data_IF_599363657419
#
_entry.id   IF_599363657419
#
_cell.length_a   1.000
_cell.length_b   1.000
_cell.length_c   1.000
_cell.angle_alpha   90.00
_cell.angle_beta   90.00
_cell.angle_gamma   90.00
#
_symmetry.space_group_name_H-M   'P 1'
#
loop_
_entity.id
_entity.type
_entity.pdbx_description
1 polymer ?
#
# COMPACT_ATOMS: atom_id res chain seq x y z
N UNK A 1 -17.77 -5.20 -42.58
CA UNK A 1 -17.16 -5.92 -41.54
C UNK A 1 -16.49 -5.04 -40.21
N UNK A 2 -17.88 -4.62 -39.95
CA UNK A 2 -17.31 -4.08 -38.30
C UNK A 2 -16.94 -4.56 -37.56
N UNK A 3 -15.75 -5.18 -37.19
CA UNK A 3 -14.71 -5.13 -35.70
C UNK A 3 -15.53 -4.78 -34.61
N UNK A 4 -16.52 -5.15 -34.43
CA UNK A 4 -17.22 -4.77 -32.62
C UNK A 4 -15.84 -4.85 -31.75
N UNK A 5 -16.02 -3.74 -31.43
CA UNK A 5 -14.88 -3.31 -30.13
C UNK A 5 -15.80 -3.69 -28.85
N UNK A 6 -16.26 -4.69 -28.94
CA UNK A 6 -16.82 -5.89 -28.05
C UNK A 6 -16.23 -6.48 -27.38
N UNK A 7 -15.08 -6.81 -27.10
CA UNK A 7 -13.97 -7.84 -26.48
C UNK A 7 -12.62 -6.80 -25.92
N UNK A 8 -12.95 -5.99 -25.77
CA UNK A 8 -11.71 -5.53 -25.03
C UNK A 8 -11.49 -6.07 -23.40
N UNK A 9 -10.81 -6.63 -23.11
CA UNK A 9 -10.45 -7.05 -21.92
C UNK A 9 -10.38 -6.17 -20.96
N UNK A 10 -11.62 -6.08 -20.20
CA UNK A 10 -11.52 -5.12 -19.14
C UNK A 10 -10.09 -5.06 -17.80
N UNK A 11 -9.76 -3.61 -17.89
CA UNK A 11 -8.30 -3.68 -17.26
C UNK A 11 -8.37 -4.33 -15.65
N UNK A 12 -7.50 -5.03 -15.34
CA UNK A 12 -7.26 -5.20 -13.95
C UNK A 12 -7.22 -3.62 -13.22
N UNK A 13 -8.17 -3.44 -11.42
CA UNK A 13 -8.07 -2.32 -10.99
C UNK A 13 -6.94 -2.92 -9.72
N UNK A 14 -6.56 -1.70 -9.68
CA UNK A 14 -5.42 -1.93 -8.18
C UNK A 14 -6.18 -1.72 -6.77
N UNK A 15 -5.67 -1.67 -5.90
CA UNK A 15 -6.67 -1.46 -4.46
C UNK A 15 -5.83 -1.80 -3.39
N UNK A 16 -6.81 -1.68 -2.39
CA UNK A 16 -6.14 -1.60 -0.83
C UNK A 16 -7.13 -3.20 -0.40
N UNK A 17 -7.17 -4.21 0.45
CA UNK A 17 -7.28 -4.74 0.73
C UNK A 17 -7.67 -4.56 2.35
N UNK A 18 -8.15 -4.97 2.70
CA UNK A 18 -8.01 -4.69 4.90
C UNK A 18 -8.33 -6.27 5.04
N UNK A 19 -7.59 -6.95 5.66
CA UNK A 19 -7.61 -8.38 6.05
C UNK A 19 -7.66 -7.99 7.70
N UNK A 20 -8.09 -9.38 8.25
CA UNK A 20 -7.96 -9.87 9.47
C UNK A 20 -6.55 -10.22 9.94
N UNK A 21 -5.54 -9.95 10.68
CA UNK A 21 -4.31 -10.20 11.10
C UNK A 21 -4.04 -11.45 11.53
N UNK A 22 -5.57 -12.09 12.06
CA UNK A 22 -5.14 -13.26 13.01
C UNK A 22 -5.92 -14.46 11.88
N UNK A 23 -7.06 -14.03 11.00
CA UNK A 23 -7.62 -15.28 10.26
C UNK A 23 -7.40 -14.86 8.73
N UNK A 24 -6.47 -13.83 8.58
CA UNK A 24 -5.62 -13.65 7.34
C UNK A 24 -7.45 -13.62 6.46
N UNK A 25 -8.51 -13.25 6.62
CA UNK A 25 -9.97 -13.26 6.16
C UNK A 25 -9.81 -11.51 5.42
N UNK A 26 -10.07 -11.25 4.44
CA UNK A 26 -10.74 -10.25 3.70
C UNK A 26 -11.68 -9.55 4.50
N UNK A 27 -12.06 -8.26 5.21
CA UNK A 27 -12.62 -7.91 5.54
C UNK A 27 -13.27 -6.74 5.15
N UNK A 28 -12.50 -6.16 4.13
CA UNK A 28 -12.94 -4.98 3.14
C UNK A 28 -11.93 -4.63 2.18
N UNK A 29 -12.61 -4.44 0.67
CA UNK A 29 -11.97 -4.17 -0.50
C UNK A 29 -11.98 -2.60 -1.03
N UNK A 30 -11.22 -2.00 -1.28
CA UNK A 30 -11.49 -0.61 -1.67
C UNK A 30 -10.53 -0.78 -3.14
N UNK A 31 -11.31 -0.61 -4.26
CA UNK A 31 -11.03 -0.61 -5.43
C UNK A 31 -10.72 0.74 -6.12
N UNK A 32 -9.38 0.84 -6.80
CA UNK A 32 -9.20 2.72 -7.11
C UNK A 32 -10.61 2.58 -8.13
N UNK A 33 -11.04 3.92 -8.40
CA UNK A 33 -11.86 4.58 -9.47
C UNK A 33 -10.63 3.73 -10.92
N UNK A 34 -9.72 4.93 -10.77
CA UNK A 34 -9.23 4.73 -12.13
C UNK A 34 -7.36 3.98 -11.61
N UNK A 35 -7.13 3.34 -12.52
CA UNK A 35 -5.61 2.63 -11.91
C UNK A 35 -4.74 3.60 -12.24
N UNK A 36 -3.89 4.22 -11.16
CA UNK A 36 -2.54 5.27 -11.08
C UNK A 36 -1.93 5.09 -12.17
N UNK A 37 -1.33 6.22 -12.89
CA UNK A 37 -0.56 6.23 -14.20
C UNK A 37 0.65 6.46 -13.74
N UNK A 38 1.14 6.79 -12.27
CA UNK A 38 2.35 6.51 -12.06
C UNK A 38 2.33 6.39 -10.77
N UNK A 39 3.44 5.23 -10.41
CA UNK A 39 3.90 4.38 -9.07
C UNK A 39 5.50 4.61 -8.71
N UNK A 40 5.43 5.45 -7.53
CA UNK A 40 6.99 5.57 -7.05
C UNK A 40 7.35 4.49 -6.15
N UNK A 41 8.40 3.86 -6.38
CA UNK A 41 8.72 3.21 -5.21
C UNK A 41 10.40 3.55 -5.23
N UNK A 42 11.08 3.76 -3.70
CA UNK A 42 11.92 3.75 -2.77
C UNK A 42 12.88 2.45 -2.20
N UNK A 43 13.55 1.55 -2.40
CA UNK A 43 14.56 0.36 -1.53
C UNK A 43 15.66 1.46 -1.14
N UNK A 44 15.35 1.17 0.33
CA UNK A 44 16.78 1.99 1.14
C UNK A 44 17.11 0.17 2.05
N UNK A 45 18.15 -0.20 1.27
CA UNK A 45 19.04 -1.30 1.95
C UNK A 45 19.27 -0.98 3.30
N UNK A 46 19.19 -1.84 3.98
CA UNK A 46 19.86 -1.83 5.43
C UNK A 46 20.99 -2.24 5.86
N UNK A 47 22.04 -1.96 5.79
CA UNK A 47 23.62 -2.10 6.15
C UNK A 47 23.91 -2.00 7.42
N UNK A 48 25.24 -2.48 7.80
CA UNK A 48 25.53 -2.24 9.11
C UNK A 48 26.80 -0.86 8.76
N UNK A 49 26.04 0.34 9.45
CA UNK A 49 26.82 2.08 9.88
C UNK A 49 28.07 1.65 10.14
N UNK A 50 29.17 1.60 9.82
CA UNK A 50 30.42 1.78 10.48
C UNK A 50 30.56 3.24 11.51
N UNK A 51 30.06 3.55 12.28
CA UNK A 51 30.32 4.69 12.93
C UNK A 51 31.50 4.69 13.56
N UNK A 52 32.16 4.98 13.20
CA UNK A 52 33.59 5.24 13.75
C UNK A 52 34.56 3.81 14.03
N UNK A 53 35.60 3.42 12.93
CA UNK A 53 36.25 2.35 13.77
C UNK A 53 36.06 0.92 13.35
N UNK A 54 35.27 1.10 11.77
CA UNK A 54 34.83 -0.74 11.63
C UNK A 54 35.43 -1.23 10.71
N UNK A 55 35.33 -2.68 10.56
CA UNK A 55 36.34 -3.45 9.91
C UNK A 55 35.84 -3.43 8.52
N UNK A 56 37.02 -3.45 7.31
CA UNK A 56 36.61 -3.21 6.03
C UNK A 56 35.64 -4.47 4.83
N UNK A 57 35.49 -5.53 5.96
CA UNK A 57 35.69 -6.31 5.50
C UNK A 57 33.71 -6.52 5.87
N UNK A 58 32.98 -5.52 5.90
CA UNK A 58 31.34 -5.01 6.31
C UNK A 58 30.70 -4.71 5.02
N UNK A 59 31.22 -4.30 3.95
CA UNK A 59 30.26 -3.08 3.44
C UNK A 59 29.47 -3.44 2.48
N UNK A 60 29.50 -4.84 2.36
CA UNK A 60 28.36 -5.68 1.81
C UNK A 60 27.34 -6.16 2.72
N UNK A 61 27.68 -6.25 3.69
CA UNK A 61 26.79 -7.29 4.75
C UNK A 61 25.39 -6.35 4.84
N UNK A 62 24.12 -6.96 4.47
CA UNK A 62 22.68 -6.49 4.82
C UNK A 62 22.39 -7.02 6.10
N UNK A 63 21.89 -6.48 7.08
CA UNK A 63 21.24 -7.11 8.43
C UNK A 63 19.81 -6.97 8.53
N UNK A 64 19.09 -6.62 7.34
CA UNK A 64 17.52 -6.52 7.35
C UNK A 64 16.90 -6.67 5.83
N UNK A 65 16.03 -6.87 6.08
CA UNK A 65 15.31 -6.33 4.32
C UNK A 65 15.38 -5.23 4.14
N UNK A 66 15.38 -4.78 2.84
CA UNK A 66 15.25 -3.46 2.16
C UNK A 66 13.99 -2.46 2.83
N UNK A 67 14.56 -1.32 3.20
CA UNK A 67 13.01 -0.49 3.66
C UNK A 67 12.17 0.19 2.06
N UNK A 68 11.28 -0.37 2.14
CA UNK A 68 10.37 -0.14 0.73
C UNK A 68 9.08 0.63 1.04
N UNK A 69 9.51 2.11 0.51
CA UNK A 69 8.05 2.86 0.75
C UNK A 69 7.39 3.16 -1.33
N UNK A 70 6.16 3.33 -1.16
CA UNK A 70 5.47 3.04 -2.29
C UNK A 70 4.47 4.44 -2.56
N UNK A 71 4.43 5.67 -3.61
CA UNK A 71 3.62 6.54 -3.31
C UNK A 71 2.93 6.64 -4.54
N UNK A 72 1.73 7.00 -4.92
CA UNK A 72 1.10 6.94 -5.85
C UNK A 72 0.47 7.68 -5.66
N UNK A 73 -0.92 8.75 -7.01
CA UNK A 73 -1.48 9.43 -6.97
C UNK A 73 -2.98 8.49 -7.36
N UNK A 74 -3.91 8.76 -6.74
CA UNK A 74 -5.19 7.92 -7.42
C UNK A 74 -6.75 8.91 -7.80
N UNK A 75 -7.14 9.16 -8.68
CA UNK A 75 -8.12 10.11 -9.34
C UNK A 75 -9.57 9.19 -8.55
N UNK A 76 -10.42 10.01 -8.15
CA UNK A 76 -11.86 9.72 -8.03
C UNK A 76 -13.04 10.73 -8.37
N UNK A 77 -13.89 10.03 -8.98
CA UNK A 77 -14.70 11.32 -10.13
C UNK A 77 -16.09 10.51 -10.27
N UNK A 78 -16.91 11.19 -9.67
CA UNK A 78 -18.44 11.15 -9.37
C UNK A 78 -19.27 11.14 -10.87
N UNK A 79 -18.81 11.86 -12.08
CA UNK A 79 -19.20 11.89 -13.47
C UNK A 79 -19.19 11.41 -14.45
N UNK A 80 -18.02 10.40 -14.16
CA UNK A 80 -17.97 8.82 -14.27
C UNK A 80 -18.88 7.77 -14.40
N UNK A 81 -19.63 8.10 -13.37
CA UNK A 81 -20.95 7.26 -12.36
C UNK A 81 -22.35 8.02 -12.53
N UNK A 82 -22.55 8.59 -13.78
CA UNK A 82 -23.75 9.35 -14.06
C UNK A 82 -25.04 8.92 -14.65
N UNK A 83 -24.60 7.82 -14.37
CA UNK A 83 -26.10 6.63 -14.52
C UNK A 83 -26.56 6.33 -12.52
N UNK A 84 -25.51 6.37 -12.24
CA UNK A 84 -25.78 6.33 -10.48
C UNK A 84 -26.14 7.20 -9.43
N UNK A 85 -27.36 7.88 -8.82
CA UNK A 85 -27.04 8.65 -8.27
C UNK A 85 -26.10 8.73 -7.21
N UNK A 86 -25.60 10.25 -7.20
CA UNK A 86 -24.87 10.02 -5.77
C UNK A 86 -24.90 11.54 -4.85
N UNK A 87 -25.85 11.24 -4.55
CA UNK A 87 -26.52 12.42 -3.08
C UNK A 87 -25.49 13.08 -2.32
N UNK A 88 -24.13 12.20 -1.86
CA UNK A 88 -23.08 12.69 -1.24
C UNK A 88 -21.75 13.09 -2.10
N UNK A 89 -22.55 12.92 -3.17
CA UNK A 89 -20.79 12.71 -4.37
C UNK A 89 -20.14 11.78 -3.96
N UNK A 90 -18.47 12.08 -3.53
CA UNK A 90 -17.57 10.95 -3.72
C UNK A 90 -17.32 11.06 -2.05
N UNK A 91 -17.98 11.48 -1.32
CA UNK A 91 -17.47 11.42 0.24
C UNK A 91 -17.48 10.64 0.80
N UNK A 92 -18.38 9.70 0.47
CA UNK A 92 -18.04 7.87 1.57
C UNK A 92 -17.31 7.15 0.67
N UNK A 93 -16.50 7.65 -0.49
CA UNK A 93 -15.31 7.01 -0.92
C UNK A 93 -13.89 6.98 -0.16
N UNK A 94 -13.98 8.52 -0.13
CA UNK A 94 -13.35 9.42 1.11
C UNK A 94 -12.72 8.97 2.34
N UNK A 95 -14.01 8.95 3.09
CA UNK A 95 -14.10 8.15 4.39
C UNK A 95 -14.12 7.07 4.47
N UNK A 96 -13.67 6.02 3.22
CA UNK A 96 -13.47 4.64 3.38
C UNK A 96 -11.72 4.90 3.37
N UNK A 97 -11.08 5.58 2.91
CA UNK A 97 -9.80 5.73 2.68
C UNK A 97 -9.74 6.22 4.21
N UNK A 98 -9.60 7.63 4.76
CA UNK A 98 -9.70 7.97 5.96
C UNK A 98 -10.06 7.06 6.91
N UNK A 99 -11.01 6.13 7.01
CA UNK A 99 -10.80 5.27 7.92
C UNK A 99 -9.82 4.02 8.29
N UNK A 100 -8.98 4.02 7.20
CA UNK A 100 -7.67 3.44 7.33
C UNK A 100 -7.02 3.72 8.53
N UNK A 101 -6.26 5.01 8.03
CA UNK A 101 -5.23 5.84 9.52
C UNK A 101 -6.39 6.00 10.44
N UNK A 102 -7.67 6.24 10.79
CA UNK A 102 -8.12 6.41 11.77
C UNK A 102 -8.81 5.08 12.53
N UNK A 103 -8.51 5.18 14.04
CA UNK A 103 -9.03 4.23 14.99
C UNK A 103 -10.19 4.34 15.13
N UNK A 104 -11.29 3.28 15.29
CA UNK A 104 -12.96 3.35 15.52
C UNK A 104 -13.41 4.60 16.32
N UNK A 105 -14.27 4.75 16.47
CA UNK A 105 -15.14 5.96 17.42
C UNK A 105 -15.05 4.91 18.61
N UNK A 106 -15.45 4.29 19.00
CA UNK A 106 -15.91 2.83 19.85
C UNK A 106 -14.72 2.71 20.26
N UNK A 107 -13.76 2.63 20.03
CA UNK A 107 -12.28 2.58 20.56
C UNK A 107 -12.34 3.58 21.22
N UNK A 108 -12.16 4.62 20.77
CA UNK A 108 -11.55 5.67 21.62
C UNK A 108 -12.75 6.70 22.54
N UNK A 109 -14.07 5.99 22.55
CA UNK A 109 -14.56 6.13 23.73
C UNK A 109 -14.19 5.22 25.00
N UNK A 110 -14.02 4.31 24.46
CA UNK A 110 -13.67 3.29 25.31
C UNK A 110 -12.39 3.53 26.24
N UNK A 111 -11.35 3.88 25.79
CA UNK A 111 -10.04 4.53 26.24
C UNK A 111 -10.24 5.51 27.35
N UNK A 112 -11.60 6.65 26.30
CA UNK A 112 -11.49 7.53 27.49
C UNK A 112 -12.09 7.30 28.39
N UNK A 113 -13.24 6.81 28.88
CA UNK A 113 -13.61 5.60 29.82
C UNK A 113 -12.77 5.01 30.68
N UNK A 114 -12.20 4.18 30.19
CA UNK A 114 -10.93 3.68 31.07
C UNK A 114 -9.98 4.45 31.63
N UNK A 115 -9.69 5.93 30.92
CA UNK A 115 -8.60 6.90 31.41
C UNK A 115 -9.36 7.60 32.43
N UNK A 116 -10.55 7.68 32.63
CA UNK A 116 -11.69 8.32 34.07
C UNK A 116 -11.78 7.58 35.18
N UNK A 117 -11.33 6.09 34.98
CA UNK A 117 -11.46 5.74 35.89
C UNK A 117 -9.60 4.73 36.06
N UNK A 118 -9.07 5.71 35.90
CA UNK A 118 -7.85 5.64 36.42
C UNK A 118 -7.47 3.99 36.03
N UNK A 119 -7.66 3.40 35.01
CA UNK A 119 -7.18 2.03 34.50
C UNK A 119 -6.50 2.42 33.17
N UNK A 120 -5.75 3.18 32.71
CA UNK A 120 -4.96 3.75 31.91
C UNK A 120 -3.66 2.40 31.46
N UNK A 121 -4.09 1.52 30.97
CA UNK A 121 -3.16 0.71 30.42
C UNK A 121 -3.37 1.19 28.66
N UNK A 122 -2.34 2.18 28.35
CA UNK A 122 -2.29 1.88 26.68
C UNK A 122 -1.85 1.43 25.63
N UNK A 123 -2.70 -0.07 25.64
CA UNK A 123 -2.03 -0.76 24.70
C UNK A 123 -2.20 -0.36 23.61
N UNK A 124 -1.27 -0.88 22.79
CA UNK A 124 -1.23 -0.01 21.37
C UNK A 124 -2.12 -0.67 20.45
N UNK A 125 -2.76 -0.17 19.87
CA UNK A 125 -4.29 -0.04 19.09
C UNK A 125 -3.53 -0.72 17.52
N UNK A 126 -3.77 -2.17 17.32
CA UNK A 126 -3.27 -3.25 16.28
C UNK A 126 -4.05 -2.72 15.18
N UNK A 127 -3.17 -1.62 14.35
CA UNK A 127 -4.42 -1.94 13.35
C UNK A 127 -4.34 -2.84 12.29
N UNK A 128 -5.77 -2.92 11.45
CA UNK A 128 -5.83 -3.66 10.90
C UNK A 128 -4.67 -3.91 9.34
N UNK A 129 -4.27 -5.40 9.09
CA UNK A 129 -3.56 -5.53 8.24
C UNK A 129 -3.72 -5.02 6.62
N UNK A 130 -3.47 -4.07 5.91
CA UNK A 130 -3.49 -3.25 4.76
C UNK A 130 -2.64 -4.07 3.59
N UNK A 131 -3.44 -4.64 3.02
CA UNK A 131 -2.41 -5.56 1.69
C UNK A 131 -2.71 -4.49 0.53
N UNK A 132 -1.73 -3.97 0.11
CA UNK A 132 -1.77 -3.26 -1.35
C UNK A 132 -1.46 -4.16 -2.50
N UNK A 133 -2.18 -4.06 -3.51
CA UNK A 133 -2.80 -5.31 -5.10
C UNK A 133 -2.83 -3.87 -5.78
N UNK A 134 -1.20 -3.87 -6.68
CA UNK A 134 -0.82 -4.18 -8.21
C UNK A 134 -1.09 -5.13 -8.74
N UNK A 135 -2.25 -5.77 -9.43
CA UNK A 135 -2.32 -7.11 -10.14
C UNK A 135 -1.76 -7.87 -9.51
N UNK A 136 -2.26 -9.16 -9.74
CA UNK A 136 -1.84 -10.28 -9.09
C UNK A 136 -0.19 -10.77 -9.12
N UNK A 137 0.59 -9.85 -10.08
CA UNK A 137 2.27 -10.12 -9.27
C UNK A 137 2.68 -9.44 -8.41
N UNK A 138 1.83 -8.18 -7.39
CA UNK A 138 2.41 -7.68 -6.79
C UNK A 138 1.14 -7.29 -5.52
N UNK A 139 1.22 -8.49 -4.71
CA UNK A 139 0.22 -8.04 -3.49
C UNK A 139 1.27 -7.73 -2.27
N UNK A 140 1.48 -7.01 -1.31
CA UNK A 140 2.02 -6.63 -0.58
C UNK A 140 1.26 -6.24 0.50
N UNK A 141 1.52 -6.58 2.07
CA UNK A 141 1.66 -5.98 3.40
C UNK A 141 1.77 -4.52 3.43
N UNK A 142 1.09 -3.55 3.63
CA UNK A 142 1.39 -2.06 3.56
C UNK A 142 1.25 -1.44 5.12
N UNK A 143 1.99 -0.47 5.33
CA UNK A 143 1.12 0.20 6.90
C UNK A 143 1.32 1.87 5.53
N UNK A 144 -0.20 2.28 5.87
CA UNK A 144 -0.25 3.98 5.28
C UNK A 144 0.70 4.60 5.99
N UNK A 145 1.84 5.55 5.29
CA UNK A 145 2.37 6.77 6.00
C UNK A 145 2.00 7.87 5.93
N UNK A 146 1.27 8.44 4.87
CA UNK A 146 1.33 9.36 3.60
C UNK A 146 -0.59 8.90 3.38
N UNK A 147 -1.61 9.82 3.85
CA UNK A 147 -2.50 10.21 2.98
C UNK A 147 -3.07 11.46 2.90
N UNK A 148 -3.36 12.33 1.39
CA UNK A 148 -3.48 13.60 1.20
C UNK A 148 -4.59 13.69 0.21
N UNK A 149 -5.39 14.46 0.67
CA UNK A 149 -6.78 14.45 -0.54
C UNK A 149 -7.06 15.94 -0.90
N UNK A 150 -6.90 15.92 -1.92
CA UNK A 150 -7.23 17.36 -3.18
C UNK A 150 -8.31 17.24 -3.47
N UNK A 151 -9.76 17.82 -2.69
CA UNK A 151 -10.89 17.80 -3.47
C UNK A 151 -10.98 19.01 -4.34
N UNK A 152 -11.77 18.45 -5.74
CA UNK A 152 -12.06 19.35 -6.65
C UNK A 152 -13.37 19.44 -6.98
N UNK A 153 -14.17 20.69 -7.72
CA UNK A 153 -15.22 20.23 -7.91
C UNK A 153 -16.37 19.82 -6.92
N UNK A 154 -17.73 20.81 -6.96
CA UNK A 154 -18.34 20.71 -5.86
C UNK A 154 -19.70 20.83 -6.51
N UNK A 155 -21.25 19.99 -5.93
CA UNK A 155 -22.23 20.03 -6.30
C UNK A 155 -22.99 21.18 -5.80
N UNK A 156 -24.15 21.44 -5.70
CA UNK A 156 -24.73 22.53 -5.12
C UNK A 156 -24.94 22.61 -3.68
N UNK A 157 -24.62 21.41 -2.87
CA UNK A 157 -25.01 21.02 -1.71
C UNK A 157 -23.13 21.03 -0.89
N UNK A 158 -22.54 21.24 -1.88
CA UNK A 158 -20.71 21.34 -1.59
C UNK A 158 -20.62 19.92 -1.46
N UNK A 159 -20.72 18.84 -1.63
CA UNK A 159 -20.45 17.61 -1.89
C UNK A 159 -19.90 17.21 -3.20
N UNK A 160 -18.01 16.93 -2.75
CA UNK A 160 -16.71 17.08 -3.65
C UNK A 160 -17.49 16.02 -4.72
N UNK A 161 -17.48 16.24 -5.70
CA UNK A 161 -17.71 15.23 -7.25
C UNK A 161 -15.94 14.51 -7.97
N UNK A 162 -15.37 15.37 -7.33
CA UNK A 162 -13.83 15.18 -7.93
C UNK A 162 -12.74 15.01 -6.45
N UNK A 163 -12.09 14.28 -6.63
CA UNK A 163 -10.53 14.01 -6.35
C UNK A 163 -9.54 13.63 -6.18
N UNK A 164 -8.28 13.91 -6.09
CA UNK A 164 -6.81 13.70 -6.03
C UNK A 164 -6.73 12.80 -4.96
N UNK A 165 -6.49 11.52 -4.51
CA UNK A 165 -5.79 11.09 -3.56
C UNK A 165 -4.08 10.76 -3.85
N UNK A 166 -3.81 11.18 -2.89
CA UNK A 166 -1.74 10.78 -3.04
C UNK A 166 -1.76 10.13 -1.50
N UNK A 167 -1.50 8.72 -1.96
CA UNK A 167 -0.95 7.61 -1.00
C UNK A 167 0.02 7.10 -0.61
N UNK A 168 0.79 7.47 0.09
CA UNK A 168 2.38 7.17 1.12
C UNK A 168 2.20 5.52 1.48
N UNK A 169 2.71 4.73 1.09
CA UNK A 169 2.52 3.71 2.13
C UNK A 169 4.16 3.03 2.12
N UNK A 170 4.43 2.53 2.96
CA UNK A 170 5.78 1.33 3.92
C UNK A 170 5.21 0.09 4.05
N UNK A 171 6.17 -0.90 3.19
CA UNK A 171 5.79 -1.96 2.65
C UNK A 171 6.45 -2.64 4.13
N UNK A 172 5.64 -3.83 4.83
CA UNK A 172 5.76 -3.93 6.26
C UNK A 172 6.76 -5.19 6.01
N UNK A 173 7.67 -5.54 6.36
CA UNK A 173 8.64 -6.90 6.27
C UNK A 173 8.58 -7.82 7.28
N UNK A 174 9.53 -8.73 7.20
CA UNK A 174 9.47 -10.02 8.31
C UNK A 174 10.22 -8.93 9.66
N UNK A 175 10.87 -8.18 9.62
CA UNK A 175 11.23 -7.10 10.58
C UNK A 175 10.51 -6.34 11.14
N UNK A 176 9.43 -6.36 10.74
CA UNK A 176 8.29 -5.21 10.89
C UNK A 176 7.45 -5.58 12.10
N UNK A 177 7.66 -7.20 11.88
CA UNK A 177 6.07 -7.92 12.52
C UNK A 177 6.53 -9.37 13.30
N UNK A 178 5.57 -8.95 14.60
CA UNK A 178 6.07 -10.02 15.82
C UNK A 178 6.19 -11.48 14.68
N UNK A 179 7.21 -12.37 15.27
CA UNK A 179 7.28 -13.70 14.70
C UNK A 179 6.16 -14.63 14.67
N UNK A 180 5.35 -15.19 13.60
CA UNK A 180 4.05 -15.53 13.38
C UNK A 180 2.96 -14.63 12.92
N UNK A 181 3.16 -13.62 12.97
CA UNK A 181 2.25 -12.69 12.11
C UNK A 181 1.96 -13.27 10.38
N UNK A 182 0.83 -12.99 9.63
CA UNK A 182 0.78 -13.56 8.69
C UNK A 182 0.86 -12.62 7.77
N UNK A 183 1.32 -11.09 8.17
CA UNK A 183 2.15 -9.76 7.05
C UNK A 183 3.57 -10.17 6.95
N UNK A 184 4.07 -11.31 7.13
CA UNK A 184 5.17 -11.61 7.37
C UNK A 184 5.48 -12.56 6.05
N UNK A 185 4.44 -13.69 6.24
CA UNK A 185 4.22 -14.63 5.14
C UNK A 185 3.81 -13.87 3.80
N UNK A 186 3.11 -12.81 3.64
CA UNK A 186 2.51 -12.23 2.99
C UNK A 186 3.80 -11.56 2.28
N UNK A 187 4.79 -10.87 2.90
CA UNK A 187 5.94 -10.39 2.34
C UNK A 187 7.11 -11.34 2.29
N UNK A 188 6.89 -12.60 2.58
CA UNK A 188 8.00 -13.87 2.03
C UNK A 188 7.14 -13.76 0.51
N UNK A 189 6.00 -13.99 0.81
CA UNK A 189 5.67 -14.85 -0.93
C UNK A 189 5.88 -13.32 -2.02
N UNK A 190 5.70 -12.21 -1.66
CA UNK A 190 6.15 -11.21 -2.67
C UNK A 190 7.13 -11.47 -3.15
N UNK A 191 8.44 -11.27 -1.77
CA UNK A 191 9.66 -11.63 -2.19
C UNK A 191 9.86 -12.66 -2.86
N UNK A 192 9.47 -14.33 -3.21
CA UNK A 192 9.69 -14.91 -3.54
C UNK A 192 8.89 -15.16 -5.40
N UNK A 193 7.85 -13.69 -5.26
CA UNK A 193 7.57 -13.47 -6.50
C UNK A 193 8.40 -12.76 -7.07
N UNK A 194 9.13 -12.01 -6.20
CA UNK A 194 10.09 -10.81 -7.05
C UNK A 194 10.93 -11.51 -7.36
N UNK A 195 11.83 -12.96 -6.69
CA UNK A 195 12.85 -13.55 -7.07
C UNK A 195 12.55 -14.51 -8.69
N UNK A 196 11.42 -14.70 -8.65
CA UNK A 196 11.01 -15.73 -9.55
C UNK A 196 10.94 -14.62 -11.26
N UNK A 197 10.11 -13.64 -10.60
CA UNK A 197 10.78 -12.20 -11.95
C UNK A 197 11.78 -11.87 -12.27
N UNK A 198 12.79 -11.74 -11.43
CA UNK A 198 14.12 -11.71 -11.54
C UNK A 198 14.93 -12.77 -12.46
N UNK A 199 14.49 -14.35 -12.17
CA UNK A 199 14.97 -15.03 -13.09
C UNK A 199 14.61 -15.04 -14.58
N UNK A 200 13.40 -14.51 -14.66
CA UNK A 200 12.50 -14.14 -16.23
C UNK A 200 13.24 -13.38 -16.73
N UNK A 201 14.33 -12.47 -16.38
CA UNK A 201 14.66 -11.14 -17.20
C UNK A 201 16.47 -12.03 -17.44
N UNK A 202 16.29 -11.66 -19.07
CA UNK A 202 17.68 -12.39 -19.94
C UNK A 202 19.08 -11.80 -18.92
N UNK A 203 20.22 -12.46 -18.58
CA UNK A 203 21.16 -11.89 -18.53
C UNK A 203 22.08 -11.05 -19.64
N UNK A 204 22.41 -9.79 -19.29
CA UNK A 204 23.11 -9.46 -20.01
C UNK A 204 24.61 -9.60 -20.11
N UNK A 205 25.14 -9.42 -20.98
CA UNK A 205 26.75 -10.28 -21.17
C UNK A 205 27.64 -8.76 -20.93
N UNK A 206 28.99 -8.90 -20.36
CA UNK A 206 29.70 -8.45 -19.67
C UNK A 206 30.34 -7.07 -20.83
N UNK A 207 29.96 -7.48 -22.04
CA UNK A 207 30.63 -7.04 -23.41
C UNK A 207 29.43 -5.92 -23.52
N UNK A 208 27.81 -6.10 -23.33
CA UNK A 208 27.32 -4.56 -22.95
C UNK A 208 27.64 -3.48 -22.42
N UNK A 209 28.21 -4.12 -20.76
CA UNK A 209 28.95 -2.95 -19.92
C UNK A 209 30.07 -2.12 -20.57
N UNK A 210 30.54 -2.72 -21.92
CA UNK A 210 31.89 -2.28 -22.58
C UNK A 210 33.24 -3.08 -22.12
N UNK A 211 32.42 -4.82 -21.19
CA UNK A 211 33.94 -5.03 -20.50
C UNK A 211 34.05 -6.25 -20.80
N UNK A 212 35.45 -6.83 -21.03
CA UNK A 212 35.70 -8.18 -21.22
C UNK A 212 36.52 -9.28 -20.09
N UNK A 213 36.17 -8.38 -19.44
CA UNK A 213 36.78 -9.18 -17.53
C UNK A 213 36.54 -8.55 -16.61
N UNK A 214 36.15 -8.94 -15.54
CA UNK A 214 35.95 -8.77 -14.30
C UNK A 214 37.26 -8.48 -13.15
#
# INVERSE_FOLDING_TARGET
MTIGLSDARKPVRSGLVIVDPLLGTPQRVIVMQFNPETLQRTLAPQATQAEGQGDRTEALRLVAAAVETWKFDAEIDATDQLDVPAPAGIHPQLATLELLIQPPSTRLRANQVLAEIGTLEIAPIESPLTLFVWGAARVLPVRLTELSITEDAFDADLNPIRATVSLGLRVLTVNDLPTGHRGAELYLAHLAQKERLASASAPAGLSALGLTAL
#
